data_IF_912309293454
#
_entry.id   IF_912309293454
#
_cell.length_a   1.000
_cell.length_b   1.000
_cell.length_c   1.000
_cell.angle_alpha   90.00
_cell.angle_beta   90.00
_cell.angle_gamma   90.00
#
_symmetry.space_group_name_H-M   'P 1'
#
loop_
_entity.id
_entity.type
_entity.pdbx_description
1 polymer ?
#
# COMPACT_ATOMS: atom_id res chain seq x y z
N UNK A 1 -8.75 9.61 77.19
CA UNK A 1 -8.27 8.74 76.01
C UNK A 1 -8.87 9.40 74.86
N UNK A 2 -8.80 9.48 74.16
CA UNK A 2 -9.64 9.96 72.58
C UNK A 2 -9.19 9.10 71.69
N UNK A 3 -9.31 8.49 71.09
CA UNK A 3 -9.38 7.62 70.10
C UNK A 3 -9.26 8.26 68.58
N UNK A 4 -8.34 8.78 67.48
CA UNK A 4 -9.06 9.44 66.65
C UNK A 4 -9.19 8.59 65.26
N UNK A 5 -9.96 8.54 64.33
CA UNK A 5 -10.11 7.57 63.44
C UNK A 5 -9.00 8.08 62.30
N UNK A 6 -8.11 7.30 62.17
CA UNK A 6 -7.69 7.57 60.29
C UNK A 6 -8.87 7.36 59.89
N UNK A 7 -8.67 8.08 58.69
CA UNK A 7 -9.45 8.21 57.02
C UNK A 7 -8.32 7.78 56.08
N UNK A 8 -8.56 6.63 55.80
CA UNK A 8 -7.85 6.30 54.63
C UNK A 8 -8.26 6.67 53.15
N UNK A 9 -7.84 8.05 52.31
CA UNK A 9 -8.44 8.43 51.48
C UNK A 9 -7.46 7.04 50.08
N UNK A 10 -8.65 7.14 49.65
CA UNK A 10 -8.40 5.94 48.34
C UNK A 10 -8.18 7.25 47.59
N UNK A 11 -7.15 7.21 46.35
CA UNK A 11 -6.88 7.91 45.11
C UNK A 11 -7.10 6.74 44.07
N UNK A 12 -8.37 6.87 43.52
CA UNK A 12 -8.65 6.70 41.89
C UNK A 12 -7.83 7.03 40.99
N UNK A 13 -6.84 6.33 40.93
CA UNK A 13 -6.20 6.87 39.81
C UNK A 13 -7.06 5.98 38.06
N UNK A 14 -7.44 7.49 37.77
CA UNK A 14 -7.97 7.69 36.25
C UNK A 14 -7.34 7.42 35.49
N UNK A 15 -7.04 6.30 34.65
CA UNK A 15 -5.89 5.75 33.28
C UNK A 15 -7.16 6.17 32.24
N UNK A 16 -6.79 7.35 31.53
CA UNK A 16 -7.51 8.62 30.52
C UNK A 16 -7.00 7.44 29.56
N UNK A 17 -7.38 5.90 28.85
CA UNK A 17 -7.22 5.44 27.58
C UNK A 17 -7.06 6.50 26.51
N UNK A 18 -5.90 6.80 26.07
CA UNK A 18 -5.83 7.89 24.15
C UNK A 18 -6.45 6.76 23.56
N UNK A 19 -7.87 6.79 23.45
CA UNK A 19 -7.92 5.85 21.93
C UNK A 19 -7.12 6.86 20.53
N UNK A 20 -6.18 6.22 20.28
CA UNK A 20 -5.68 6.88 18.70
C UNK A 20 -6.76 5.90 17.65
N UNK A 21 -7.34 6.69 17.21
CA UNK A 21 -7.87 7.23 15.74
C UNK A 21 -7.28 6.90 15.43
N UNK A 22 -6.86 5.44 14.50
CA UNK A 22 -6.44 5.63 12.74
C UNK A 22 -7.38 7.24 11.83
N UNK A 23 -6.48 7.97 11.54
CA UNK A 23 -6.47 8.56 10.90
C UNK A 23 -6.35 7.79 9.52
N UNK A 24 -7.04 8.10 8.33
CA UNK A 24 -7.12 7.68 6.94
C UNK A 24 -5.42 8.76 6.54
N UNK A 25 -4.73 7.94 5.91
CA UNK A 25 -3.44 8.48 5.35
C UNK A 25 -4.02 9.16 4.64
N UNK A 26 -2.88 10.64 4.37
CA UNK A 26 -3.32 11.74 3.57
C UNK A 26 -1.89 12.12 3.10
N UNK A 27 -2.37 12.39 1.86
CA UNK A 27 -0.93 13.18 0.77
C UNK A 27 -0.99 14.41 1.66
N UNK A 28 0.72 14.57 1.56
CA UNK A 28 1.56 15.48 2.43
C UNK A 28 1.56 14.93 3.65
N UNK A 29 1.25 13.96 4.93
CA UNK A 29 1.49 13.45 5.75
C UNK A 29 2.78 12.69 5.35
N UNK A 30 3.17 11.77 6.55
CA UNK A 30 4.30 10.95 6.84
C UNK A 30 3.49 9.44 6.88
N UNK A 31 3.90 9.16 5.60
CA UNK A 31 3.28 7.50 5.52
C UNK A 31 3.89 6.59 6.44
N UNK A 32 2.31 5.62 7.13
CA UNK A 32 2.14 5.12 8.18
C UNK A 32 3.66 3.63 7.55
N UNK A 33 4.54 3.41 9.34
CA UNK A 33 5.63 2.63 9.09
C UNK A 33 4.95 1.61 9.16
N UNK A 34 5.41 0.22 8.47
CA UNK A 34 4.89 -0.88 8.46
C UNK A 34 6.26 -2.16 8.35
N UNK A 35 5.61 -2.89 9.07
CA UNK A 35 6.90 -4.22 8.97
C UNK A 35 5.90 -5.42 8.01
N UNK A 36 6.50 -5.91 7.04
CA UNK A 36 5.99 -7.15 6.16
C UNK A 36 6.58 -8.00 5.89
N UNK A 37 6.26 -9.51 5.31
CA UNK A 37 7.02 -10.26 4.90
C UNK A 37 6.97 -10.41 3.59
N UNK A 38 7.58 -10.62 2.72
CA UNK A 38 7.69 -10.76 1.20
C UNK A 38 7.54 -12.36 0.72
N UNK A 39 6.82 -12.64 -0.53
CA UNK A 39 7.18 -13.75 -0.81
C UNK A 39 7.78 -15.21 -0.78
N UNK A 40 9.61 -14.14 -0.64
CA UNK A 40 10.21 -14.82 -0.56
C UNK A 40 11.00 -15.11 1.07
N UNK A 41 9.86 -14.97 1.65
CA UNK A 41 10.11 -14.95 3.58
C UNK A 41 10.91 -13.73 3.88
N UNK A 42 11.42 -12.60 3.61
CA UNK A 42 12.33 -11.64 3.34
C UNK A 42 11.61 -10.59 4.39
N UNK A 43 11.77 -9.92 5.47
CA UNK A 43 11.42 -8.70 6.01
C UNK A 43 11.34 -7.67 5.43
N UNK A 44 10.51 -6.71 5.13
CA UNK A 44 10.82 -5.50 4.90
C UNK A 44 10.32 -4.58 5.64
N UNK A 45 10.51 -3.42 6.18
CA UNK A 45 10.30 -2.04 6.89
C UNK A 45 10.62 -0.94 6.14
N UNK A 46 9.22 -0.47 5.94
CA UNK A 46 8.83 0.76 4.90
C UNK A 46 10.31 2.19 5.55
N UNK A 47 10.48 2.11 6.87
CA UNK A 47 11.04 3.25 7.01
C UNK A 47 12.84 2.87 6.84
N UNK A 48 12.97 1.45 6.29
CA UNK A 48 14.49 0.76 6.01
C UNK A 48 14.23 1.69 4.82
N UNK A 49 13.23 2.17 4.25
CA UNK A 49 13.68 3.26 2.65
C UNK A 49 13.75 4.03 2.63
N UNK A 50 14.14 4.74 3.40
CA UNK A 50 14.66 6.35 4.04
C UNK A 50 15.68 6.69 2.59
N UNK A 51 15.07 7.61 1.99
CA UNK A 51 16.74 8.17 1.06
C UNK A 51 16.15 7.63 -0.57
N UNK A 52 15.15 6.77 -0.20
CA UNK A 52 15.06 6.54 -1.75
C UNK A 52 12.85 6.50 -2.35
N UNK A 53 12.68 6.24 -3.32
CA UNK A 53 11.07 6.50 -3.75
C UNK A 53 10.52 5.11 -3.56
N UNK A 54 9.49 5.05 -3.12
CA UNK A 54 8.74 4.02 -2.60
C UNK A 54 7.47 4.11 -3.52
N UNK A 55 7.15 3.12 -4.05
CA UNK A 55 5.90 2.43 -4.84
C UNK A 55 5.06 1.62 -4.04
N UNK A 56 3.71 1.89 -3.53
CA UNK A 56 3.33 1.15 -2.66
C UNK A 56 2.16 0.35 -3.63
N UNK A 57 2.02 -0.92 -4.43
CA UNK A 57 0.90 -1.72 -5.80
C UNK A 57 -0.07 -2.48 -4.41
N UNK A 58 -1.22 -2.10 -4.33
CA UNK A 58 -1.97 -3.18 -3.66
C UNK A 58 -2.71 -4.05 -5.01
N UNK A 59 -2.75 -5.04 -4.82
CA UNK A 59 -2.78 -6.45 -5.89
C UNK A 59 -3.70 -7.10 -6.13
N UNK A 60 -4.51 -7.96 -6.45
CA UNK A 60 -4.94 -9.09 -6.65
C UNK A 60 -5.14 -9.83 -8.05
N UNK A 61 -4.67 -10.81 -8.05
CA UNK A 61 -4.14 -11.34 -9.93
C UNK A 61 -5.45 -11.82 -10.20
N UNK A 62 -6.55 -12.10 -9.94
CA UNK A 62 -8.13 -12.72 -10.11
C UNK A 62 -8.71 -10.90 -10.46
N UNK A 63 -8.15 -10.14 -9.73
CA UNK A 63 -9.26 -8.55 -10.43
C UNK A 63 -9.07 -8.27 -11.54
N UNK A 64 -9.70 -8.20 -12.92
CA UNK A 64 -9.94 -7.93 -14.27
C UNK A 64 -9.08 -6.08 -14.16
N UNK A 65 -9.15 -5.28 -13.45
CA UNK A 65 -8.46 -4.28 -13.17
C UNK A 65 -7.29 -4.06 -13.03
N UNK A 66 -6.81 -4.88 -12.33
CA UNK A 66 -5.08 -5.11 -12.41
C UNK A 66 -4.76 -6.14 -13.18
N UNK A 67 -5.87 -7.19 -13.62
CA UNK A 67 -5.24 -8.36 -14.74
C UNK A 67 -5.17 -7.27 -16.16
N UNK A 68 -5.80 -5.85 -16.69
CA UNK A 68 -5.76 -4.91 -17.31
C UNK A 68 -3.98 -4.48 -17.32
N UNK A 69 -3.87 -4.22 -16.57
CA UNK A 69 -2.43 -3.86 -16.49
C UNK A 69 -1.68 -4.97 -16.84
N UNK A 70 -1.11 -6.32 -15.94
CA UNK A 70 -0.55 -7.00 -16.06
C UNK A 70 -0.45 -7.71 -17.74
N UNK A 71 -1.62 -8.08 -18.26
CA UNK A 71 -1.46 -8.58 -19.24
C UNK A 71 -0.98 -7.81 -20.92
N UNK A 72 -1.13 -6.54 -20.57
CA UNK A 72 -0.84 -5.24 -21.51
C UNK A 72 0.64 -5.18 -21.24
N UNK A 73 0.98 -5.42 -20.13
CA UNK A 73 3.04 -5.74 -20.15
C UNK A 73 2.69 -4.60 -19.28
N UNK A 74 1.82 -2.96 -18.88
CA UNK A 74 2.06 -1.98 -18.51
C UNK A 74 2.78 -1.73 -16.99
N UNK A 75 2.04 -2.59 -16.10
CA UNK A 75 2.79 -2.88 -15.15
C UNK A 75 3.98 -3.08 -14.89
N UNK A 76 4.68 -4.25 -15.67
CA UNK A 76 5.73 -5.02 -15.82
C UNK A 76 7.01 -3.46 -16.48
N UNK A 77 6.49 -3.07 -17.05
CA UNK A 77 7.30 -1.81 -17.74
C UNK A 77 7.52 -0.77 -16.76
N UNK A 78 6.29 -0.23 -15.75
CA UNK A 78 6.76 0.22 -14.76
C UNK A 78 7.41 0.55 -13.55
N UNK A 79 6.80 -1.12 -13.15
CA UNK A 79 8.04 -1.80 -12.25
C UNK A 79 9.53 -1.82 -12.74
N UNK A 80 9.86 -2.40 -13.81
CA UNK A 80 11.29 -2.44 -14.40
C UNK A 80 11.76 -1.16 -14.82
N UNK A 81 11.17 -0.02 -15.33
CA UNK A 81 11.69 1.50 -15.89
C UNK A 81 11.81 1.81 -14.40
N UNK A 82 10.93 1.76 -13.18
CA UNK A 82 11.63 2.88 -12.00
C UNK A 82 12.47 1.98 -11.14
N UNK A 83 12.25 1.04 -11.14
CA UNK A 83 13.07 0.03 -10.06
C UNK A 83 14.54 0.25 -10.55
N UNK A 84 15.01 0.36 -11.89
CA UNK A 84 16.17 0.27 -12.86
C UNK A 84 16.47 1.85 -12.41
N UNK A 85 15.65 2.96 -12.16
CA UNK A 85 16.21 3.91 -11.60
C UNK A 85 16.01 4.18 -9.90
N UNK A 86 16.17 2.97 -9.19
CA UNK A 86 16.23 2.82 -7.80
C UNK A 86 15.43 3.46 -6.96
N UNK A 87 13.67 3.36 -7.88
CA UNK A 87 12.74 3.21 -6.59
C UNK A 87 12.40 2.25 -6.39
N UNK A 88 11.79 1.98 -5.06
CA UNK A 88 11.33 0.27 -4.30
C UNK A 88 10.11 0.43 -4.74
N UNK A 89 9.74 -0.80 -5.51
CA UNK A 89 8.31 -1.07 -5.83
C UNK A 89 8.08 -2.28 -5.00
N UNK A 90 6.92 -2.01 -4.25
CA UNK A 90 6.78 -3.18 -3.36
C UNK A 90 4.85 -3.52 -3.63
N UNK A 91 4.49 -4.75 -4.21
CA UNK A 91 3.35 -5.22 -4.12
C UNK A 91 3.13 -5.92 -3.42
N UNK A 92 1.52 -5.15 -2.97
CA UNK A 92 0.49 -5.72 -1.35
C UNK A 92 -0.22 -6.71 -1.44
N UNK A 93 -0.38 -7.94 -1.43
CA UNK A 93 -1.31 -8.67 -1.11
C UNK A 93 -2.30 -8.78 0.11
N UNK A 94 -3.05 -8.33 0.21
CA UNK A 94 -4.21 -8.20 1.17
C UNK A 94 -5.21 -8.69 1.27
N UNK A 95 -5.49 -9.80 0.70
CA UNK A 95 -6.79 -10.83 0.30
C UNK A 95 -6.79 -12.13 1.41
N UNK A 96 -7.70 -12.07 2.21
CA UNK A 96 -8.02 -12.45 3.13
C UNK A 96 -7.80 -14.02 3.12
N UNK A 97 -7.23 -15.53 3.58
CA UNK A 97 -7.56 -16.39 3.45
C UNK A 97 -8.65 -17.51 2.88
N UNK A 98 -8.48 -17.72 1.78
CA UNK A 98 -10.28 -18.30 1.32
C UNK A 98 -11.12 -17.24 0.05
N UNK A 99 -10.02 -16.23 0.36
CA UNK A 99 -11.05 -15.00 -0.16
C UNK A 99 -10.33 -15.00 -1.69
N UNK A 100 -10.86 -14.10 -2.72
CA UNK A 100 -10.62 -14.07 -3.89
C UNK A 100 -9.15 -13.41 -4.03
N UNK A 101 -8.17 -13.71 -4.75
CA UNK A 101 -7.08 -13.37 -5.04
C UNK A 101 -5.90 -13.63 -3.82
N UNK A 102 -6.44 -14.37 -2.89
CA UNK A 102 -5.93 -14.88 -1.75
C UNK A 102 -4.71 -15.50 -2.37
N UNK A 103 -3.16 -15.34 -1.97
CA UNK A 103 -1.85 -16.30 -2.65
C UNK A 103 -1.37 -16.50 -1.29
N UNK A 104 -0.56 -18.10 -1.62
CA UNK A 104 0.23 -18.50 -0.67
C UNK A 104 1.93 -17.78 -1.26
N UNK A 105 2.61 -17.94 -0.61
CA UNK A 105 4.41 -17.36 -1.10
C UNK A 105 4.39 -18.12 -2.10
N UNK A 106 4.29 -19.70 -2.39
CA UNK A 106 4.74 -20.20 -3.62
C UNK A 106 3.97 -19.79 -4.79
N UNK A 107 2.52 -19.81 -4.46
CA UNK A 107 1.65 -19.20 -5.54
C UNK A 107 1.71 -18.00 -6.03
N UNK A 108 2.64 -17.01 -5.17
CA UNK A 108 2.77 -15.79 -5.95
C UNK A 108 4.18 -15.91 -6.58
N UNK A 109 5.14 -16.32 -5.66
CA UNK A 109 5.94 -16.41 -6.91
C UNK A 109 6.02 -17.20 -8.32
N UNK A 110 5.10 -18.08 -8.09
CA UNK A 110 4.89 -18.71 -9.23
C UNK A 110 3.97 -17.79 -10.54
N UNK A 111 3.29 -16.79 -9.78
CA UNK A 111 2.76 -15.63 -10.58
C UNK A 111 3.32 -14.82 -11.05
N UNK A 112 4.10 -14.19 -10.15
CA UNK A 112 5.46 -12.84 -10.60
C UNK A 112 6.18 -13.58 -11.75
N UNK A 113 6.62 -15.02 -11.33
CA UNK A 113 7.41 -15.48 -12.25
C UNK A 113 6.53 -15.18 -13.97
N UNK A 114 5.19 -16.27 -13.57
CA UNK A 114 4.49 -16.64 -14.97
C UNK A 114 3.88 -15.14 -15.76
N UNK A 115 3.82 -13.79 -15.21
CA UNK A 115 3.68 -12.40 -15.81
C UNK A 115 4.76 -11.81 -15.89
N UNK A 116 6.12 -12.56 -15.42
CA UNK A 116 7.59 -11.55 -15.87
C UNK A 116 7.13 -10.29 -14.95
N UNK A 117 6.42 -10.13 -13.65
CA UNK A 117 6.67 -8.98 -13.00
C UNK A 117 7.78 -8.80 -12.20
N UNK A 118 8.14 -7.36 -11.99
CA UNK A 118 9.68 -6.88 -11.71
C UNK A 118 9.56 -6.03 -10.48
N UNK A 119 8.20 -5.97 -9.18
CA UNK A 119 8.84 -5.38 -8.30
C UNK A 119 9.91 -5.38 -7.64
N UNK A 120 10.29 -4.80 -6.80
CA UNK A 120 11.77 -4.95 -5.61
C UNK A 120 10.95 -5.92 -4.62
N UNK A 121 9.90 -6.53 -4.12
CA UNK A 121 9.35 -7.72 -3.44
C UNK A 121 7.98 -7.52 -3.78
N UNK A 122 7.55 -8.82 -3.46
CA UNK A 122 5.75 -9.06 -3.28
C UNK A 122 5.44 -9.29 -1.63
N UNK A 123 4.73 -8.46 -0.44
CA UNK A 123 4.35 -8.85 0.49
C UNK A 123 2.95 -9.39 0.62
N UNK A 124 3.17 -9.91 1.53
CA UNK A 124 1.81 -11.29 1.49
C UNK A 124 1.00 -10.26 2.93
N UNK A 125 0.27 -9.50 3.06
CA UNK A 125 -0.66 -9.33 4.14
C UNK A 125 -1.90 -9.45 4.23
N UNK A 126 -1.91 -11.17 4.34
CA UNK A 126 -3.31 -12.21 4.78
C UNK A 126 -4.49 -11.40 5.69
N UNK A 127 -3.51 -10.69 6.87
CA UNK A 127 -4.56 -9.94 7.78
C UNK A 127 -5.19 -8.23 7.57
N UNK A 128 -4.62 -8.11 6.37
CA UNK A 128 -5.09 -7.02 6.08
C UNK A 128 -4.46 -5.60 6.93
N UNK A 129 -3.17 -6.45 7.72
CA UNK A 129 -2.65 -4.75 8.76
C UNK A 129 -2.12 -4.04 8.02
N UNK A 130 -1.19 -4.28 6.58
CA UNK A 130 -1.13 -3.10 6.01
C UNK A 130 -1.78 -2.22 5.39
N UNK A 131 -3.03 -3.27 4.77
CA UNK A 131 -4.23 -2.77 4.10
C UNK A 131 -4.94 -1.84 5.12
N UNK A 132 -5.12 -1.97 5.43
CA UNK A 132 -5.87 -1.06 6.58
C UNK A 132 -5.54 0.41 7.10
N UNK A 133 -3.93 0.35 7.59
CA UNK A 133 -3.29 0.94 7.72
C UNK A 133 -3.25 2.24 6.71
N UNK A 134 -2.61 1.81 5.57
CA UNK A 134 -3.49 2.51 4.24
C UNK A 134 -4.43 3.04 3.97
N UNK A 135 -5.51 2.34 4.48
CA UNK A 135 -7.14 2.40 4.09
C UNK A 135 -7.24 2.21 2.51
N UNK A 136 -6.42 0.99 2.16
CA UNK A 136 -6.49 0.67 0.62
C UNK A 136 -7.88 -0.29 0.65
N UNK A 137 -8.52 0.81 -0.51
CA UNK A 137 -9.97 0.21 -1.12
C UNK A 137 -9.84 -1.28 -2.57
N UNK A 138 -9.26 -0.54 -3.26
CA UNK A 138 -9.13 -1.71 -4.12
C UNK A 138 -7.70 -1.85 -5.00
N UNK A 139 -8.10 -2.71 -5.83
CA UNK A 139 -7.08 -3.08 -6.59
C UNK A 139 -6.76 -2.97 -7.77
N UNK A 140 -6.13 -2.29 -8.83
CA UNK A 140 -5.20 -1.71 -8.23
C UNK A 140 -5.74 -0.70 -7.21
N UNK A 141 -4.62 -0.32 -6.64
CA UNK A 141 -4.35 0.89 -5.26
C UNK A 141 -3.16 1.28 -4.98
N UNK A 142 -2.94 2.70 -5.25
CA UNK A 142 -1.26 3.00 -5.89
C UNK A 142 -1.06 4.16 -5.17
N UNK A 143 0.02 4.43 -3.95
CA UNK A 143 0.61 5.26 -2.94
C UNK A 143 2.41 5.41 -3.75
N UNK A 144 2.65 7.03 -3.48
CA UNK A 144 4.32 7.01 -3.85
C UNK A 144 4.41 7.77 -2.65
N UNK A 145 5.96 7.20 -2.19
CA UNK A 145 6.19 7.95 -1.12
C UNK A 145 7.66 8.31 -1.37
N UNK A 146 8.06 9.38 -0.65
CA UNK A 146 9.31 10.40 -1.06
C UNK A 146 10.52 9.68 -0.38
N UNK A 147 11.39 10.68 -0.53
CA UNK A 147 12.82 9.80 0.19
C UNK A 147 12.88 10.04 1.77
N UNK A 148 11.95 11.42 2.08
CA UNK A 148 11.81 11.48 3.70
C UNK A 148 11.13 10.52 4.64
N UNK A 149 10.11 10.11 3.54
CA UNK A 149 8.96 8.66 3.64
C UNK A 149 7.71 9.47 4.00
N UNK A 150 7.37 10.75 3.45
CA UNK A 150 6.17 11.56 3.31
C UNK A 150 5.47 10.93 1.85
N UNK A 151 3.97 10.73 1.97
CA UNK A 151 3.33 10.13 0.85
C UNK A 151 2.69 11.27 -0.10
N UNK A 152 3.54 11.48 -0.96
CA UNK A 152 3.11 12.23 -2.19
C UNK A 152 2.12 12.36 -3.37
N UNK A 153 1.89 10.89 -3.47
CA UNK A 153 0.94 10.39 -4.49
C UNK A 153 -0.30 9.73 -3.25
N UNK A 154 -1.49 9.31 -3.94
CA UNK A 154 -2.47 8.12 -3.37
C UNK A 154 -3.76 8.01 -4.59
N UNK A 155 -3.76 6.96 -5.00
CA UNK A 155 -5.21 6.46 -5.59
C UNK A 155 -5.23 5.46 -7.06
N UNK A 156 -5.64 6.00 -8.23
CA UNK A 156 -5.51 5.51 -9.24
C UNK A 156 -4.26 5.13 -10.10
N UNK A 157 -3.94 4.22 -10.72
CA UNK A 157 -3.11 4.12 -12.07
C UNK A 157 -2.95 4.66 -12.68
N UNK A 158 -4.25 5.26 -13.18
CA UNK A 158 -4.18 5.99 -14.63
C UNK A 158 -5.89 6.49 -14.14
N UNK A 159 -6.05 6.99 -15.88
CA UNK A 159 -7.68 8.33 -15.57
C UNK A 159 -8.69 6.91 -16.76
N UNK A 160 -8.18 6.14 -16.79
CA UNK A 160 -9.05 4.86 -17.83
C UNK A 160 -9.65 3.74 -16.69
N UNK A 161 -11.02 3.98 -15.74
CA UNK A 161 -11.28 2.84 -14.71
C UNK A 161 -11.99 1.96 -15.52
N UNK A 162 -11.00 1.26 -16.94
CA UNK A 162 -11.97 0.24 -17.55
C UNK A 162 -11.05 -0.86 -17.68
N UNK A 163 -11.29 -2.10 -18.23
CA UNK A 163 -10.59 -3.43 -17.94
C UNK A 163 -10.32 -3.94 -19.02
N UNK A 164 -10.40 -2.92 -20.09
CA UNK A 164 -9.70 -2.91 -21.52
C UNK A 164 -8.64 -2.39 -21.45
N UNK A 165 -7.55 -3.44 -22.28
CA UNK A 165 -5.78 -3.29 -22.32
C UNK A 165 -5.70 -2.18 -23.61
N UNK A 166 -6.85 -2.04 -24.12
CA UNK A 166 -6.45 -1.55 -25.54
C UNK A 166 -6.55 0.32 -24.96
N UNK A 167 -7.04 0.71 -23.88
CA UNK A 167 -6.75 1.94 -23.07
C UNK A 167 -5.61 2.17 -22.49
N UNK A 168 -4.77 1.41 -22.55
CA UNK A 168 -3.20 1.18 -22.02
C UNK A 168 -2.28 2.41 -22.71
N UNK A 169 -2.54 2.20 -23.81
CA UNK A 169 -1.63 3.51 -25.05
C UNK A 169 -2.05 5.10 -25.18
N UNK A 170 -3.32 5.11 -24.55
CA UNK A 170 -3.96 6.44 -24.35
C UNK A 170 -4.07 6.84 -22.69
N UNK A 171 -3.48 6.38 -21.91
CA UNK A 171 -4.00 6.70 -21.05
C UNK A 171 -3.02 7.62 -20.27
N UNK A 172 -3.51 8.62 -19.01
CA UNK A 172 -2.55 9.17 -18.23
C UNK A 172 -2.42 8.35 -17.00
N UNK A 173 -0.81 8.07 -17.19
CA UNK A 173 -0.76 6.85 -15.96
C UNK A 173 0.29 7.97 -14.82
N UNK A 174 -0.49 7.97 -13.91
CA UNK A 174 -0.78 9.33 -12.61
C UNK A 174 0.69 8.58 -11.64
N UNK A 175 0.89 7.16 -11.48
CA UNK A 175 2.38 7.13 -10.97
C UNK A 175 3.65 7.54 -11.75
N UNK A 176 3.37 7.18 -13.14
CA UNK A 176 4.42 7.70 -13.54
C UNK A 176 5.28 9.01 -13.70
N UNK A 177 3.58 10.05 -13.96
CA UNK A 177 3.42 11.72 -13.62
C UNK A 177 4.43 11.49 -12.21
N UNK A 178 3.48 11.40 -10.98
CA UNK A 178 3.88 11.91 -10.09
C UNK A 178 5.44 11.43 -9.75
N UNK A 179 6.33 10.00 -10.05
CA UNK A 179 7.36 9.73 -10.16
C UNK A 179 8.37 11.01 -10.89
N UNK A 180 8.36 10.97 -12.29
CA UNK A 180 8.66 11.73 -13.47
C UNK A 180 8.46 13.51 -12.06
N UNK A 181 8.31 13.80 -11.92
CA UNK A 181 8.08 15.21 -11.03
C UNK A 181 8.83 15.03 -10.40
N UNK A 182 8.22 14.28 -9.12
CA UNK A 182 9.20 13.95 -7.72
C UNK A 182 10.57 13.70 -8.09
N UNK A 183 11.23 12.95 -8.73
CA UNK A 183 12.37 12.44 -8.90
C UNK A 183 13.18 13.55 -9.85
N UNK A 184 12.57 14.63 -10.77
CA UNK A 184 13.05 15.91 -11.22
C UNK A 184 12.97 17.48 -10.30
N UNK A 185 12.63 17.05 -9.17
CA UNK A 185 12.43 18.07 -7.95
C UNK A 185 11.11 18.92 -8.25
N UNK A 186 10.43 18.42 -9.12
CA UNK A 186 8.90 19.68 -8.96
C UNK A 186 7.78 19.10 -7.81
N UNK A 187 7.18 19.80 -7.92
CA UNK A 187 5.82 19.49 -6.91
C UNK A 187 5.02 18.48 -7.85
N UNK A 188 4.75 17.14 -7.14
CA UNK A 188 3.36 16.36 -7.78
C UNK A 188 2.08 17.18 -8.34
N UNK A 189 1.85 17.32 -9.40
CA UNK A 189 1.05 17.76 -9.81
C UNK A 189 -0.69 17.90 -9.67
N UNK A 190 -0.38 16.24 -9.79
CA UNK A 190 -1.83 15.53 -9.27
C UNK A 190 -1.37 14.63 -7.93
N UNK A 191 -2.20 15.23 -6.62
CA UNK A 191 -1.36 14.28 -5.41
C UNK A 191 -2.31 12.93 -4.65
N UNK A 192 -3.46 13.01 -5.75
CA UNK A 192 -4.85 12.46 -5.33
C UNK A 192 -5.38 12.15 -6.37
N UNK A 193 -6.14 10.94 -6.64
CA UNK A 193 -7.12 10.54 -7.89
C UNK A 193 -8.03 9.34 -6.90
N UNK A 194 -8.95 8.91 -7.33
CA UNK A 194 -10.39 8.06 -6.58
C UNK A 194 -9.73 7.12 -7.44
N UNK A 195 -9.14 5.92 -6.60
CA UNK A 195 -8.76 4.15 -7.23
C UNK A 195 -10.02 3.56 -7.41
N UNK A 196 -9.95 3.07 -8.02
CA UNK A 196 -10.77 2.37 -9.52
C UNK A 196 -10.16 0.92 -9.05
N UNK A 197 -11.19 -0.55 -9.21
CA UNK A 197 -10.66 -1.84 -9.57
C UNK A 197 -11.95 -2.29 -8.23
N UNK A 198 -11.49 -3.52 -8.03
CA UNK A 198 -12.15 -4.61 -7.55
C UNK A 198 -11.49 -4.13 -5.82
N UNK A 199 -12.80 -4.24 -5.18
CA UNK A 199 -12.39 -3.66 -3.15
C UNK A 199 -11.27 -5.14 -3.03
N UNK A 200 -10.74 -4.27 -2.05
CA UNK A 200 -9.41 -5.44 -1.13
C UNK A 200 -10.29 -6.42 -0.42
N UNK A 201 -10.04 -7.49 -0.53
CA UNK A 201 -10.81 -8.44 -0.16
C UNK A 201 -10.72 -9.17 1.65
N UNK A 202 -10.54 -8.07 2.29
CA UNK A 202 -10.07 -8.15 3.90
C UNK A 202 -11.15 -9.10 4.42
N UNK A 203 -11.24 -9.88 6.03
CA UNK A 203 -11.35 -10.88 6.47
C UNK A 203 -12.87 -9.80 7.14
N UNK A 204 -14.13 -10.54 6.59
CA UNK A 204 -15.41 -10.27 6.39
C UNK A 204 -15.89 -9.88 8.34
N UNK A 205 -15.16 -10.01 9.70
CA UNK A 205 -15.06 -9.71 10.64
C UNK A 205 -14.72 -8.18 11.14
N UNK A 206 -13.61 -7.10 10.30
CA UNK A 206 -12.98 -6.16 10.41
C UNK A 206 -13.86 -5.36 10.13
#
# INVERSE_FOLDING_TARGET
>A
MRHLPIRTATIISALLGLSLSASAVRVGDPAPDFTGTDSNGQTHKLSAYRGKYVVLEWTNNRCPYTRKHYTSGNMQNLQKEWTAKGVVWLTILSSAPGAQGYMTASAENDYMQKVHAAPTAALLDPAGVIGHEYDAKTTPDMYVIDPSGKLIYAGAIDDHPTTDTSDIPRSKNYVSDALTEATAGQQVAVTYTRPYGCSVKYNSGD
#
